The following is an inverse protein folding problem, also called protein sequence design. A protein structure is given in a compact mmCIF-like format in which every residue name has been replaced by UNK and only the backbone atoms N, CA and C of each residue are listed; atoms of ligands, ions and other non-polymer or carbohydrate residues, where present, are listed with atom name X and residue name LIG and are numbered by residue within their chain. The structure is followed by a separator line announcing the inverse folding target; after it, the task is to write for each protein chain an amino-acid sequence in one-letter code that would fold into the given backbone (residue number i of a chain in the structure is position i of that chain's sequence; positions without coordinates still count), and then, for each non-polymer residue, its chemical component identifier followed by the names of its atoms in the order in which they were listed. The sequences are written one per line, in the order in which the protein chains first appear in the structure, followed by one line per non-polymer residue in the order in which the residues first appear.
data_IF_374767727914
#
_entry.id   IF_374767727914
#
_cell.length_a   1.000
_cell.length_b   1.000
_cell.length_c   1.000
_cell.angle_alpha   90.00
_cell.angle_beta   90.00
_cell.angle_gamma   90.00
#
_symmetry.space_group_name_H-M   'P 1'
#
loop_
_entity.id
_entity.type
_entity.pdbx_description
1 polymer ?
#
# COMPACT_ATOMS: atom_id res chain seq x y z
N UNK A 1 11.73 9.08 -6.62
CA UNK A 1 12.70 8.76 -7.63
C UNK A 1 13.28 7.71 -6.27
N UNK A 2 14.23 7.20 -6.04
CA UNK A 2 15.38 6.82 -5.41
C UNK A 2 16.44 7.70 -5.34
N UNK A 3 16.89 8.03 -6.68
CA UNK A 3 18.19 9.29 -7.21
C UNK A 3 18.04 10.31 -6.56
N UNK A 4 16.52 11.19 -6.89
CA UNK A 4 16.35 12.23 -6.13
C UNK A 4 16.20 12.22 -4.39
N UNK A 5 16.31 11.15 -3.49
CA UNK A 5 16.49 10.90 -2.23
C UNK A 5 17.68 11.09 -1.62
N UNK A 6 18.59 10.80 -2.47
CA UNK A 6 20.29 10.43 -2.06
C UNK A 6 20.99 12.14 -2.72
N UNK A 7 20.40 12.79 -3.16
CA UNK A 7 20.73 14.26 -3.57
C UNK A 7 21.06 14.92 -2.47
N UNK A 8 21.78 15.40 -2.02
CA UNK A 8 22.43 16.11 -0.85
C UNK A 8 21.24 17.70 -0.79
N UNK A 9 21.30 18.11 -2.05
CA UNK A 9 20.30 19.26 -2.45
C UNK A 9 18.79 19.17 -1.83
N UNK A 10 18.39 18.03 -2.09
CA UNK A 10 17.36 17.61 -1.93
C UNK A 10 17.30 17.08 -0.45
N UNK A 11 17.97 16.43 0.29
CA UNK A 11 17.91 15.84 1.43
C UNK A 11 16.81 16.67 2.87
N UNK A 12 17.00 18.48 2.45
CA UNK A 12 16.25 18.99 3.41
C UNK A 12 14.27 18.59 3.42
N UNK A 13 14.60 18.91 2.09
CA UNK A 13 12.97 18.71 1.61
C UNK A 13 12.24 17.18 1.79
N UNK A 14 12.70 15.92 1.30
CA UNK A 14 12.83 14.73 1.73
C UNK A 14 12.58 14.78 3.43
N UNK A 15 13.60 15.11 3.83
CA UNK A 15 13.12 14.72 5.25
C UNK A 15 11.94 16.03 5.80
N UNK A 16 11.35 16.83 5.65
CA UNK A 16 10.32 17.61 5.67
C UNK A 16 9.16 16.86 4.86
N UNK A 17 9.13 16.31 3.97
CA UNK A 17 8.14 15.25 3.87
C UNK A 17 7.98 14.00 4.41
N UNK A 18 8.98 13.58 4.71
CA UNK A 18 9.10 12.04 5.32
C UNK A 18 8.37 12.57 7.23
N UNK A 19 8.90 13.96 7.77
CA UNK A 19 8.29 14.11 8.89
C UNK A 19 6.85 14.44 8.74
N UNK A 20 6.28 15.00 7.77
CA UNK A 20 4.55 15.16 7.10
C UNK A 20 4.12 14.08 7.10
N UNK A 21 4.86 12.74 6.59
CA UNK A 21 4.04 11.69 6.38
C UNK A 21 3.73 11.05 7.78
N UNK A 22 4.79 11.41 8.41
CA UNK A 22 4.54 10.11 10.11
C UNK A 22 3.76 11.05 10.64
N UNK A 23 3.37 12.49 10.87
CA UNK A 23 2.32 13.01 11.46
C UNK A 23 0.85 12.60 10.93
N UNK A 24 0.87 12.56 9.77
CA UNK A 24 -0.59 12.38 9.14
C UNK A 24 -0.69 11.34 9.92
N UNK A 25 0.57 10.32 9.53
CA UNK A 25 -0.02 8.36 9.69
C UNK A 25 -0.27 8.40 11.72
N UNK A 26 0.61 9.46 12.64
CA UNK A 26 -0.09 9.59 13.81
C UNK A 26 -1.52 10.37 13.98
N UNK A 27 -1.89 11.84 13.58
CA UNK A 27 -3.08 11.28 13.22
C UNK A 27 -4.46 10.82 13.03
N UNK A 28 -4.10 10.13 11.64
CA UNK A 28 -4.48 8.80 11.33
C UNK A 28 -4.91 8.06 12.11
N UNK A 29 -4.09 7.46 13.26
CA UNK A 29 -4.20 7.00 14.17
C UNK A 29 -4.82 7.09 15.00
N UNK A 30 -4.73 8.06 15.85
CA UNK A 30 -5.42 9.22 16.69
C UNK A 30 -7.07 9.12 16.65
N UNK A 31 -7.32 9.29 14.98
CA UNK A 31 -8.45 8.89 14.89
C UNK A 31 -9.27 7.87 14.51
N UNK A 32 -8.51 6.35 14.93
CA UNK A 32 -9.01 5.15 14.71
C UNK A 32 -8.94 4.88 12.76
N UNK A 33 -8.32 5.46 12.31
CA UNK A 33 -7.67 5.02 10.57
C UNK A 33 -6.77 4.57 10.57
N UNK A 34 -6.41 3.10 9.96
CA UNK A 34 -5.41 1.95 9.94
C UNK A 34 -5.02 2.03 8.42
N UNK A 35 -3.86 1.77 7.63
CA UNK A 35 -3.77 1.24 6.70
C UNK A 35 -3.96 -0.10 6.30
N UNK A 36 -4.29 -0.46 5.46
CA UNK A 36 -4.61 -2.22 4.98
C UNK A 36 -3.35 -2.67 4.50
N UNK A 37 -2.61 -3.82 5.12
CA UNK A 37 -1.90 -4.29 4.79
C UNK A 37 -1.77 -5.45 3.72
N UNK A 38 -1.52 -5.60 2.14
CA UNK A 38 -2.04 -5.88 1.58
C UNK A 38 -1.04 -6.95 0.26
N UNK A 39 0.30 -6.40 0.74
CA UNK A 39 1.04 -6.86 -0.03
C UNK A 39 1.79 -8.95 0.62
N UNK A 40 1.32 -9.72 -0.54
CA UNK A 40 1.99 -10.36 0.09
C UNK A 40 0.50 -11.42 0.95
N UNK A 41 -0.14 -11.00 0.76
CA UNK A 41 -1.80 -11.23 1.67
C UNK A 41 -2.51 -12.21 0.57
N UNK A 42 -3.57 -13.09 0.81
CA UNK A 42 -4.62 -13.40 0.07
C UNK A 42 -5.36 -12.35 -0.16
N UNK A 43 -6.43 -12.61 -1.81
CA UNK A 43 -7.42 -11.10 -1.98
C UNK A 43 -8.44 -11.19 -1.34
N UNK A 44 -9.16 -10.68 -0.18
CA UNK A 44 -9.97 -10.06 0.47
C UNK A 44 -11.19 -9.51 0.01
N UNK A 45 -12.12 -10.20 -1.18
CA UNK A 45 -13.01 -9.08 -1.37
C UNK A 45 -13.05 -7.97 -0.83
N UNK A 46 -13.59 -7.77 0.54
CA UNK A 46 -14.19 -7.07 1.40
C UNK A 46 -13.16 -5.52 1.84
N UNK A 47 -12.03 -5.78 1.39
CA UNK A 47 -11.15 -4.84 1.65
C UNK A 47 -10.08 -4.45 0.36
N UNK A 48 -9.99 -5.42 -0.10
CA UNK A 48 -9.06 -5.26 -1.48
C UNK A 48 -9.93 -5.54 -2.58
N UNK A 49 -9.58 -4.56 -4.15
CA UNK A 49 -9.97 -4.63 -5.45
C UNK A 49 -8.67 -4.78 -5.77
N UNK A 50 -9.10 -5.66 -6.63
CA UNK A 50 -7.92 -6.33 -7.87
C UNK A 50 -8.41 -5.76 -8.98
N UNK A 51 -7.51 -5.15 -9.38
CA UNK A 51 -7.54 -4.52 -10.58
C UNK A 51 -6.55 -4.64 -11.90
N UNK A 52 -5.97 -5.90 -11.58
CA UNK A 52 -5.24 -6.76 -12.68
C UNK A 52 -4.25 -8.13 -11.99
N UNK A 53 -4.06 -8.99 -13.04
CA UNK A 53 -3.68 -9.92 -12.44
C UNK A 53 -2.05 -9.86 -13.15
N UNK A 54 -0.83 -10.41 -12.76
CA UNK A 54 0.03 -10.53 -12.63
C UNK A 54 0.70 -11.79 -12.67
N UNK A 55 1.03 -12.02 -14.03
CA UNK A 55 1.95 -13.48 -14.47
C UNK A 55 3.12 -13.47 -13.50
N UNK A 56 3.38 -14.16 -12.54
CA UNK A 56 4.10 -14.72 -11.88
C UNK A 56 4.10 -16.36 -11.04
N UNK A 57 5.50 -16.90 -10.82
CA UNK A 57 5.80 -18.37 -10.63
C UNK A 57 6.01 -18.03 -8.88
N UNK A 58 6.21 -16.78 -8.81
CA UNK A 58 7.04 -16.75 -7.12
C UNK A 58 5.66 -16.90 -6.37
N UNK A 59 4.72 -16.59 -6.49
CA UNK A 59 3.62 -16.79 -5.23
C UNK A 59 2.52 -17.73 -5.93
N UNK A 60 1.60 -18.01 -5.24
CA UNK A 60 0.27 -18.46 -5.11
C UNK A 60 -1.05 -17.71 -6.05
N UNK A 61 -1.37 -18.19 -6.78
CA UNK A 61 -2.52 -17.16 -7.59
C UNK A 61 -3.60 -16.79 -6.70
N UNK A 62 -4.34 -15.88 -6.85
CA UNK A 62 -4.82 -14.93 -5.85
C UNK A 62 -3.93 -14.16 -4.43
N UNK A 63 -2.65 -14.57 -4.67
CA UNK A 63 -2.01 -13.54 -3.50
C UNK A 63 -1.76 -12.16 -4.03
N UNK A 64 -1.99 -10.88 -3.35
CA UNK A 64 -1.65 -9.65 -3.41
C UNK A 64 0.02 -9.69 -3.87
N UNK A 65 0.52 -9.15 -5.05
CA UNK A 65 2.07 -9.58 -5.52
C UNK A 65 2.39 -7.60 -5.72
N UNK A 66 1.09 -6.97 -5.75
CA UNK A 66 1.48 -5.32 -6.19
C UNK A 66 0.34 -4.62 -5.33
N UNK A 67 0.53 -3.65 -4.77
CA UNK A 67 -0.25 -2.39 -4.09
C UNK A 67 0.00 -1.44 -4.98
N UNK A 68 -1.04 -1.09 -5.50
CA UNK A 68 -1.02 -0.15 -6.29
C UNK A 68 -1.57 1.11 -6.00
N UNK A 69 -2.34 0.95 -4.59
CA UNK A 69 -3.09 2.45 -4.02
C UNK A 69 -3.28 1.54 -2.43
N UNK A 70 -2.94 2.23 -1.63
CA UNK A 70 -3.13 1.95 -0.01
C UNK A 70 -4.74 1.97 0.01
N UNK A 71 -5.35 0.93 0.70
CA UNK A 71 -6.10 0.83 1.47
C UNK A 71 -6.39 1.68 2.70
N UNK A 72 -7.64 2.12 3.51
CA UNK A 72 -7.85 2.42 5.16
C UNK A 72 -9.16 1.85 5.52
N UNK A 73 -8.95 1.45 6.83
CA UNK A 73 -10.11 1.29 7.56
C UNK A 73 -10.40 2.40 8.33
N UNK A 74 -11.16 2.93 8.79
CA UNK A 74 -11.60 3.55 10.11
C UNK A 74 -12.45 2.61 10.94
N UNK A 75 -11.19 2.49 12.20
CA UNK A 75 -12.15 1.31 13.22
C UNK A 75 -12.72 -0.02 12.46
N UNK A 76 -13.69 -0.54 12.76
CA UNK A 76 -13.88 -1.59 12.08
C UNK A 76 -14.64 -1.62 10.68
N UNK A 77 -15.07 0.05 10.33
CA UNK A 77 -14.93 -0.21 9.00
C UNK A 77 -14.54 0.14 7.64
N UNK A 78 -14.70 -0.83 6.78
CA UNK A 78 -13.96 0.18 5.34
C UNK A 78 -14.19 1.23 5.00
N UNK A 79 -12.98 2.11 5.32
CA UNK A 79 -12.95 3.42 4.75
C UNK A 79 -12.69 3.79 3.12
N UNK A 80 -11.90 2.75 2.24
CA UNK A 80 -11.49 2.84 1.43
C UNK A 80 -10.85 1.52 1.05
N UNK A 81 -11.25 0.40 -0.10
CA UNK A 81 -10.38 -0.30 -0.35
C UNK A 81 -8.60 -0.27 -0.73
N UNK A 82 -8.00 -1.18 -0.88
CA UNK A 82 -7.04 -1.18 -1.08
C UNK A 82 -6.68 -2.01 -2.82
N UNK A 83 -6.09 -0.78 -3.61
CA UNK A 83 -6.07 -1.27 -5.19
C UNK A 83 -4.95 -2.04 -5.44
N UNK A 84 -5.14 -3.31 -5.83
CA UNK A 84 -3.96 -4.14 -5.85
C UNK A 84 -3.32 -4.97 -6.55
N UNK A 85 -2.70 -5.18 -7.51
CA UNK A 85 -2.65 -6.39 -8.08
C UNK A 85 -2.34 -8.05 -7.64
N UNK A 86 -2.88 -8.88 -8.61
CA UNK A 86 -3.00 -10.20 -7.98
C UNK A 86 -2.05 -11.19 -8.62
N UNK A 87 -1.39 -12.30 -8.23
CA UNK A 87 -0.67 -12.98 -8.51
C UNK A 87 -1.43 -13.79 -9.61
N UNK A 88 -1.40 -14.40 -11.12
CA UNK A 88 -1.98 -15.52 -12.04
C UNK A 88 -0.84 -16.70 -12.24
N UNK A 89 -1.22 -17.66 -12.38
CA UNK A 89 -0.11 -18.97 -12.87
C UNK A 89 0.40 -18.24 -13.76
N UNK A 90 1.50 -18.12 -14.85
CA UNK A 90 1.96 -18.05 -16.18
C UNK A 90 1.07 -19.24 -16.73
N UNK A 91 0.73 -19.00 -18.27
CA UNK A 91 0.19 -20.59 -19.04
C UNK A 91 1.47 -20.87 -19.58
#
# INVERSE_FOLDING_TARGET
PAELREDDKFKGLVTGLEATGRELDSVFARHGISKIVALGEALDPNRHQAMMEVPTADKEAGTIVQEIQSGYMIRDRLLRPALVGVAKKPD
#
